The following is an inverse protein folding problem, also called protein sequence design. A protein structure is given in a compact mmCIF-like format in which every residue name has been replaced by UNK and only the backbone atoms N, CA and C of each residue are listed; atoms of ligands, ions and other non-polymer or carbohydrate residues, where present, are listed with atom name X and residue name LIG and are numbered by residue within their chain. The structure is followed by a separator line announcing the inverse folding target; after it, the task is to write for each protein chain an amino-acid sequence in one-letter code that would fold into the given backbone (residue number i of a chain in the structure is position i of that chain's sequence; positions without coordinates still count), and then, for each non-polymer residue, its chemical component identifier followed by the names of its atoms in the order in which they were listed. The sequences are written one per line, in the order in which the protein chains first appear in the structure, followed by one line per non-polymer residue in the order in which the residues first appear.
data_IF_338041908233
#
_entry.id   IF_338041908233
#
_cell.length_a   1.000
_cell.length_b   1.000
_cell.length_c   1.000
_cell.angle_alpha   90.00
_cell.angle_beta   90.00
_cell.angle_gamma   90.00
#
_symmetry.space_group_name_H-M   'P 1'
#
loop_
_entity.id
_entity.type
_entity.pdbx_description
1 polymer ?
#
# COMPACT_ATOMS: atom_id res chain seq x y z
N UNK A 1 -15.69 -26.72 32.58
CA UNK A 1 -15.33 -25.42 32.48
C UNK A 1 -14.37 -24.90 31.48
N UNK A 2 -14.19 -24.84 30.29
CA UNK A 2 -12.89 -25.28 29.51
C UNK A 2 -12.75 -23.23 29.37
N UNK A 3 -11.74 -23.40 30.38
CA UNK A 3 -11.36 -21.53 30.33
C UNK A 3 -10.29 -21.36 29.06
N UNK A 4 -10.55 -21.01 28.19
CA UNK A 4 -9.56 -21.16 26.53
C UNK A 4 -9.13 -19.34 27.24
N UNK A 5 -7.81 -19.45 28.00
CA UNK A 5 -7.02 -18.06 28.44
C UNK A 5 -7.33 -17.60 26.90
N UNK A 6 -8.14 -16.21 26.77
CA UNK A 6 -7.64 -15.55 26.06
C UNK A 6 -6.66 -14.93 25.48
N UNK A 7 -5.69 -15.54 24.45
CA UNK A 7 -4.39 -14.90 23.88
C UNK A 7 -4.53 -13.78 23.61
N UNK A 8 -4.03 -12.33 23.93
CA UNK A 8 -4.17 -11.17 23.25
C UNK A 8 -3.22 -11.42 22.25
N UNK A 9 -3.69 -11.83 21.03
CA UNK A 9 -2.81 -11.40 19.95
C UNK A 9 -2.73 -10.12 19.48
N UNK A 10 -1.86 -9.86 19.35
CA UNK A 10 -1.34 -8.24 19.01
C UNK A 10 -0.09 -8.40 18.13
N UNK A 11 0.20 -7.56 17.28
CA UNK A 11 0.46 -6.86 15.78
C UNK A 11 1.20 -5.81 16.70
N UNK A 12 3.08 -6.04 16.56
CA UNK A 12 4.21 -5.73 17.20
C UNK A 12 4.14 -4.18 16.10
N UNK A 13 4.91 -3.32 16.79
CA UNK A 13 5.36 -2.06 16.11
C UNK A 13 6.30 -2.53 14.33
N UNK A 14 6.71 -3.17 14.39
CA UNK A 14 7.80 -3.99 13.64
C UNK A 14 6.89 -4.27 12.61
N UNK A 15 5.64 -5.49 12.52
CA UNK A 15 4.73 -5.78 11.47
C UNK A 15 4.19 -5.00 11.04
N UNK A 16 3.41 -3.39 12.27
CA UNK A 16 2.43 -2.55 11.52
C UNK A 16 3.71 -1.76 10.69
N UNK A 17 5.11 -1.50 10.91
CA UNK A 17 5.60 -1.16 9.95
C UNK A 17 5.84 -1.47 8.98
N UNK A 18 5.85 -2.89 8.61
CA UNK A 18 6.14 -3.57 7.53
C UNK A 18 4.62 -3.57 6.51
N UNK A 19 3.68 -3.61 7.50
CA UNK A 19 2.50 -3.70 6.47
C UNK A 19 2.25 -1.89 5.97
N UNK A 20 2.89 -0.93 6.53
CA UNK A 20 2.61 0.25 5.67
C UNK A 20 4.00 0.88 5.39
N UNK A 21 4.82 0.41 5.08
CA UNK A 21 5.67 0.22 4.09
C UNK A 21 5.03 -0.69 2.44
N UNK A 22 4.31 -1.66 3.08
CA UNK A 22 3.78 -2.48 1.97
C UNK A 22 2.64 -1.60 1.11
N UNK A 23 1.89 -1.16 2.10
CA UNK A 23 0.79 -0.18 1.52
C UNK A 23 0.91 0.76 0.84
N UNK A 24 2.17 1.21 1.08
CA UNK A 24 2.95 2.86 0.39
C UNK A 24 3.65 2.26 -1.13
N UNK A 25 4.10 0.93 -1.19
CA UNK A 25 5.27 0.75 -2.46
C UNK A 25 3.36 0.03 -3.51
N UNK A 26 2.92 -0.62 -2.85
CA UNK A 26 1.59 -0.83 -3.55
C UNK A 26 0.80 0.16 -4.00
N UNK A 27 0.14 1.18 -3.21
CA UNK A 27 -0.36 2.51 -3.91
C UNK A 27 0.28 3.55 -4.39
N UNK A 28 2.10 3.43 -4.50
CA UNK A 28 2.67 4.18 -5.50
C UNK A 28 2.53 3.08 -6.49
N UNK A 29 2.82 1.69 -6.94
CA UNK A 29 3.02 1.41 -7.80
C UNK A 29 1.70 1.28 -9.06
N UNK A 30 0.30 1.36 -8.03
CA UNK A 30 -1.11 1.67 -8.79
C UNK A 30 -1.23 3.23 -9.54
N UNK A 31 -0.79 4.19 -8.38
CA UNK A 31 -0.47 5.56 -9.06
C UNK A 31 0.60 5.75 -10.10
N UNK A 32 1.46 5.37 -10.20
CA UNK A 32 2.63 6.02 -10.79
C UNK A 32 2.28 5.89 -11.92
N UNK A 33 1.58 5.01 -13.08
CA UNK A 33 1.70 5.00 -14.19
C UNK A 33 0.38 6.96 -14.44
N UNK A 34 -0.77 7.12 -13.23
CA UNK A 34 -1.27 7.96 -13.18
C UNK A 34 -0.42 9.44 -13.36
N UNK A 35 0.05 9.32 -11.97
CA UNK A 35 1.14 10.57 -11.76
C UNK A 35 1.94 11.02 -13.46
N UNK A 36 2.86 9.76 -14.11
CA UNK A 36 3.50 10.18 -15.23
C UNK A 36 2.53 10.79 -16.13
N UNK A 37 1.45 10.20 -16.12
CA UNK A 37 0.38 11.21 -17.00
C UNK A 37 0.12 12.63 -16.82
N UNK A 38 -0.03 12.81 -15.30
CA UNK A 38 -0.60 14.34 -14.67
C UNK A 38 0.60 15.00 -14.94
N UNK A 39 1.61 14.53 -14.77
CA UNK A 39 2.88 15.46 -14.19
C UNK A 39 3.16 16.61 -15.37
N UNK A 40 3.28 16.22 -16.30
CA UNK A 40 3.05 17.32 -17.14
C UNK A 40 2.40 18.82 -17.30
N UNK A 41 1.27 18.41 -16.55
CA UNK A 41 0.31 19.73 -16.83
C UNK A 41 -0.20 19.82 -15.31
N UNK A 42 -0.13 19.13 -14.69
CA UNK A 42 -0.24 19.54 -13.18
C UNK A 42 0.97 18.87 -12.19
N UNK A 43 1.60 20.04 -11.28
CA UNK A 43 2.32 19.49 -9.77
C UNK A 43 1.63 18.35 -8.75
N UNK A 44 2.42 17.88 -8.27
CA UNK A 44 1.78 17.47 -6.90
C UNK A 44 1.37 17.94 -6.12
N UNK A 45 1.35 19.31 -5.92
CA UNK A 45 0.92 19.97 -4.97
C UNK A 45 -0.76 20.64 -5.42
N UNK A 46 -0.65 21.02 -6.71
CA UNK A 46 -2.12 20.95 -7.66
C UNK A 46 -2.91 19.96 -7.21
N UNK A 47 -2.36 18.79 -7.37
CA UNK A 47 -3.26 17.09 -7.38
C UNK A 47 -3.93 17.28 -6.51
N UNK A 48 -2.97 17.32 -5.12
CA UNK A 48 -3.23 16.92 -3.62
C UNK A 48 -4.44 18.56 -3.01
N UNK A 49 -3.51 19.55 -3.54
CA UNK A 49 -4.57 20.47 -3.01
C UNK A 49 -5.78 21.19 -3.50
N UNK A 50 -6.70 20.61 -4.54
CA UNK A 50 -7.16 20.36 -6.04
C UNK A 50 -7.45 21.81 -6.54
N UNK A 51 -6.11 22.98 -6.41
CA UNK A 51 -6.43 24.22 -6.42
C UNK A 51 -6.70 24.40 -8.28
N UNK A 52 -7.24 23.65 -9.11
CA UNK A 52 -7.44 23.86 -10.17
C UNK A 52 -8.05 22.39 -10.71
N UNK A 53 -9.25 22.23 -9.59
CA UNK A 53 -9.74 21.08 -9.55
C UNK A 53 -10.90 20.29 -10.66
N UNK A 54 -11.19 21.50 -11.48
CA UNK A 54 -12.51 21.69 -12.49
C UNK A 54 -11.17 20.79 -13.67
N UNK A 55 -9.88 21.81 -14.79
CA UNK A 55 -9.29 21.73 -15.10
C UNK A 55 -8.63 19.94 -14.89
N UNK A 56 -8.15 19.45 -13.36
CA UNK A 56 -7.78 18.48 -13.29
C UNK A 56 -9.03 17.34 -13.52
N UNK A 57 -9.74 17.95 -13.28
CA UNK A 57 -11.23 16.70 -13.77
C UNK A 57 -11.38 16.44 -15.43
N UNK A 58 -11.27 17.30 -15.70
CA UNK A 58 -11.24 17.51 -17.15
C UNK A 58 -9.77 16.28 -17.91
N UNK A 59 -9.18 16.48 -17.00
CA UNK A 59 -7.58 16.20 -17.73
C UNK A 59 -7.48 14.44 -17.28
N UNK A 60 -7.79 14.50 -15.68
CA UNK A 60 -7.98 12.84 -15.81
C UNK A 60 -8.67 12.15 -16.46
N UNK A 61 -10.26 12.77 -16.61
CA UNK A 61 -10.89 11.66 -17.75
C UNK A 61 -11.12 11.28 -18.84
N UNK A 62 -9.59 11.63 -19.48
CA UNK A 62 -8.78 11.52 -20.69
C UNK A 62 -7.45 10.22 -20.63
N UNK A 63 -7.44 10.47 -18.96
CA UNK A 63 -6.71 9.11 -18.63
C UNK A 63 -6.44 7.74 -18.96
N UNK A 64 -5.70 6.98 -19.90
CA UNK A 64 -6.11 5.75 -20.41
C UNK A 64 -4.58 4.90 -20.09
N UNK A 65 -4.22 3.68 -18.72
CA UNK A 65 -3.46 3.31 -18.21
C UNK A 65 -2.23 3.11 -19.41
N UNK A 66 -1.46 2.95 -19.62
CA UNK A 66 -0.38 2.78 -20.84
C UNK A 66 0.05 1.32 -20.41
N UNK A 67 0.80 1.28 -19.06
CA UNK A 67 1.68 0.64 -18.29
C UNK A 67 1.79 0.34 -17.06
N UNK A 68 1.10 -1.26 -16.39
CA UNK A 68 1.30 -1.26 -14.71
C UNK A 68 2.11 -1.65 -14.58
N UNK A 69 3.42 -1.08 -13.54
CA UNK A 69 4.52 -1.50 -13.32
C UNK A 69 4.63 -2.84 -12.17
N UNK A 70 4.48 -4.04 -12.25
CA UNK A 70 4.31 -5.08 -11.54
C UNK A 70 6.00 -5.45 -11.23
N UNK A 71 6.85 -4.92 -11.22
CA UNK A 71 7.79 -4.63 -10.04
C UNK A 71 8.09 -4.31 -8.91
N UNK A 72 7.18 -3.22 -9.30
CA UNK A 72 7.31 -1.84 -7.98
C UNK A 72 5.94 -2.57 -6.94
N UNK A 73 4.77 -3.19 -8.13
CA UNK A 73 3.33 -3.80 -7.15
C UNK A 73 3.85 -5.35 -6.29
N UNK A 74 4.71 -6.45 -7.25
CA UNK A 74 5.29 -7.21 -6.65
C UNK A 74 6.65 -6.88 -5.56
N UNK A 75 7.24 -6.19 -5.54
CA UNK A 75 8.22 -5.67 -4.08
C UNK A 75 7.47 -5.38 -2.83
N UNK A 76 6.01 -4.65 -2.97
CA UNK A 76 4.79 -4.31 -1.64
C UNK A 76 4.28 -5.64 -1.02
N UNK A 77 3.70 -6.80 -2.74
CA UNK A 77 3.29 -7.85 -1.93
C UNK A 77 4.16 -9.38 -1.52
N UNK A 78 5.44 -9.18 -2.31
CA UNK A 78 6.53 -9.56 -1.27
C UNK A 78 6.39 -9.27 0.49
N UNK A 79 6.50 -7.78 0.52
CA UNK A 79 6.70 -7.52 1.98
C UNK A 79 5.57 -7.78 2.76
N UNK A 80 4.11 -7.75 2.26
CA UNK A 80 3.00 -8.47 2.92
C UNK A 80 3.39 -10.10 3.35
N UNK A 81 3.70 -11.00 2.25
CA UNK A 81 4.01 -12.00 2.52
C UNK A 81 4.86 -12.54 3.88
N UNK A 82 6.20 -11.54 3.68
CA UNK A 82 6.86 -11.27 4.77
C UNK A 82 6.28 -11.31 5.77
N UNK A 83 5.42 -10.12 6.28
CA UNK A 83 4.68 -10.11 7.35
C UNK A 83 4.10 -11.07 8.10
N UNK A 84 3.53 -11.99 7.13
CA UNK A 84 2.16 -12.85 7.47
C UNK A 84 3.34 -13.71 7.85
N UNK A 85 4.17 -14.21 7.33
CA UNK A 85 5.38 -15.30 7.44
C UNK A 85 5.99 -15.04 8.99
N UNK A 86 6.16 -13.67 9.25
CA UNK A 86 6.97 -13.08 10.71
C UNK A 86 5.52 -13.31 11.56
N UNK A 87 4.73 -12.99 11.59
CA UNK A 87 3.66 -13.43 12.24
C UNK A 87 3.06 -14.21 12.73
N UNK A 88 2.97 -15.34 11.82
CA UNK A 88 2.57 -16.86 11.65
C UNK A 88 4.00 -17.51 12.36
N UNK A 89 5.41 -17.53 11.99
CA UNK A 89 6.48 -17.96 12.59
C UNK A 89 5.80 -17.05 14.35
N UNK A 90 6.17 -16.31 14.43
CA UNK A 90 5.81 -15.71 16.00
C UNK A 90 4.55 -16.26 17.15
N UNK A 91 3.55 -16.45 16.29
CA UNK A 91 2.42 -17.30 16.83
C UNK A 91 2.55 -19.05 16.69
N UNK A 92 3.42 -20.17 16.00
CA UNK A 92 3.91 -20.93 16.01
C UNK A 92 4.73 -21.49 17.42
N UNK A 93 5.72 -20.46 17.24
CA UNK A 93 6.39 -20.55 18.10
C UNK A 93 5.90 -20.47 19.98
N UNK A 94 5.17 -19.79 20.32
CA UNK A 94 4.11 -19.26 21.12
C UNK A 94 3.49 -20.28 21.82
N UNK A 95 3.04 -21.32 20.87
CA UNK A 95 2.26 -22.99 21.09
C UNK A 95 3.08 -24.06 20.92
N UNK A 96 3.62 -24.34 21.85
CA UNK A 96 4.08 -25.63 22.06
C UNK A 96 3.21 -26.72 22.18
#
# INVERSE_FOLDING_TARGET
HFSRKGYRISIQWKEWMLIIIGCLITITAYTMDYFNFISPEFSLWEVFSFSRGEELMQYSANYVPVSFNWYVFGAGEILFLIVIWVYASRLLRRNP
#
